data_IF_542331748299
#
_entry.id   IF_542331748299
#
_cell.length_a   1.000
_cell.length_b   1.000
_cell.length_c   1.000
_cell.angle_alpha   90.00
_cell.angle_beta   90.00
_cell.angle_gamma   90.00
#
_symmetry.space_group_name_H-M   'P 1'
#
loop_
_entity.id
_entity.type
_entity.pdbx_description
1 polymer ?
#
# COMPACT_ATOMS: atom_id res chain seq x y z
N UNK A 1 -4.85 -48.92 -12.58
CA UNK A 1 -3.38 -47.98 -11.96
C UNK A 1 -4.26 -46.93 -10.80
N UNK A 2 -4.09 -46.09 -10.09
CA UNK A 2 -4.58 -45.03 -9.37
C UNK A 2 -4.17 -43.92 -9.85
N UNK A 3 -5.45 -42.88 -10.54
CA UNK A 3 -4.94 -41.89 -10.66
C UNK A 3 -4.15 -41.08 -9.25
N UNK A 4 -2.55 -40.67 -10.11
CA UNK A 4 -1.77 -40.15 -9.17
C UNK A 4 -2.21 -38.70 -9.40
N UNK A 5 -3.08 -37.88 -8.06
CA UNK A 5 -3.61 -36.93 -8.01
C UNK A 5 -1.99 -36.02 -8.04
N UNK A 6 -1.57 -35.53 -8.62
CA UNK A 6 -0.81 -34.45 -8.71
C UNK A 6 -1.30 -33.22 -8.21
N UNK A 7 -0.73 -32.87 -6.49
CA UNK A 7 -1.30 -31.93 -5.75
C UNK A 7 -0.93 -30.49 -6.57
N UNK A 8 -1.88 -29.42 -5.94
CA UNK A 8 -1.35 -28.34 -6.95
C UNK A 8 -0.69 -28.10 -6.21
N UNK A 9 0.82 -27.76 -6.59
CA UNK A 9 2.31 -26.84 -6.30
C UNK A 9 1.73 -25.61 -5.73
N UNK A 10 1.22 -25.15 -4.43
CA UNK A 10 0.73 -23.93 -4.19
C UNK A 10 2.16 -23.95 -3.68
N UNK A 11 2.92 -22.76 -3.41
CA UNK A 11 3.87 -21.92 -2.86
C UNK A 11 3.45 -21.38 -2.31
N UNK A 12 3.90 -22.14 -1.24
CA UNK A 12 3.12 -21.19 0.36
C UNK A 12 4.43 -20.63 0.65
N UNK A 13 3.85 -19.70 1.84
CA UNK A 13 4.78 -18.22 2.47
C UNK A 13 5.10 -19.44 3.52
N UNK A 14 6.71 -18.92 3.54
CA UNK A 14 7.20 -19.38 5.01
C UNK A 14 7.11 -18.90 6.17
N UNK A 15 6.42 -20.00 6.50
CA UNK A 15 5.47 -19.44 8.07
C UNK A 15 6.34 -19.09 9.02
N UNK A 16 7.82 -19.34 9.26
CA UNK A 16 8.85 -19.31 9.83
C UNK A 16 8.47 -17.49 10.04
N UNK A 17 9.26 -16.87 8.53
CA UNK A 17 9.36 -15.84 8.28
C UNK A 17 8.02 -14.74 8.29
N UNK A 18 6.81 -15.32 8.26
CA UNK A 18 5.63 -15.07 8.20
C UNK A 18 5.30 -14.43 9.82
N UNK A 19 5.73 -15.32 11.08
CA UNK A 19 5.72 -15.33 12.41
C UNK A 19 6.83 -14.27 12.71
N UNK A 20 7.49 -14.17 12.35
CA UNK A 20 9.22 -13.52 12.35
C UNK A 20 8.37 -11.45 12.59
N UNK A 21 7.77 -12.07 11.12
CA UNK A 21 6.96 -10.22 10.44
C UNK A 21 5.51 -9.85 11.43
N UNK A 22 4.94 -10.85 11.85
CA UNK A 22 3.78 -10.69 12.67
C UNK A 22 4.72 -9.84 14.21
N UNK A 23 5.44 -10.71 14.68
CA UNK A 23 6.39 -10.39 16.14
C UNK A 23 6.83 -9.58 15.65
N UNK A 24 7.53 -8.71 14.75
CA UNK A 24 7.67 -7.26 14.08
C UNK A 24 6.96 -6.20 13.90
N UNK A 25 6.05 -6.69 13.49
CA UNK A 25 4.74 -6.04 13.84
C UNK A 25 4.04 -5.43 14.92
N UNK A 26 4.10 -6.50 15.64
CA UNK A 26 3.48 -6.30 17.29
C UNK A 26 4.02 -5.69 17.96
N UNK A 27 5.56 -5.71 18.23
CA UNK A 27 6.60 -5.02 18.68
C UNK A 27 6.51 -3.18 18.46
N UNK A 28 6.08 -2.93 17.23
CA UNK A 28 6.19 -2.13 16.83
C UNK A 28 4.91 -1.49 16.87
N UNK A 29 3.73 -1.44 16.96
CA UNK A 29 2.39 -1.59 17.35
C UNK A 29 2.07 -0.95 18.52
N UNK A 30 2.60 -1.60 19.38
CA UNK A 30 3.26 -1.05 21.20
C UNK A 30 3.61 0.51 20.72
N UNK A 31 4.64 0.69 20.25
CA UNK A 31 5.32 1.52 20.40
C UNK A 31 4.75 2.79 19.71
N UNK A 32 3.93 2.38 18.40
CA UNK A 32 2.96 3.68 17.67
C UNK A 32 1.83 3.81 18.58
N UNK A 33 0.98 2.86 19.32
CA UNK A 33 -0.04 3.31 20.18
C UNK A 33 -0.18 4.09 21.44
N UNK A 34 1.69 3.76 21.87
CA UNK A 34 1.71 4.60 22.79
C UNK A 34 2.48 6.43 22.78
N UNK A 35 2.59 6.42 21.35
CA UNK A 35 3.10 7.71 20.91
C UNK A 35 1.90 8.77 20.54
N UNK A 36 0.94 7.87 20.45
CA UNK A 36 -0.54 8.93 20.03
C UNK A 36 -0.32 10.49 20.67
N UNK A 37 -0.14 10.94 21.89
CA UNK A 37 0.30 12.32 21.74
C UNK A 37 1.14 12.58 21.35
N UNK A 38 2.50 12.44 21.27
CA UNK A 38 3.19 13.30 20.42
C UNK A 38 2.81 13.31 19.41
N UNK A 39 2.48 12.23 18.44
CA UNK A 39 1.72 11.80 16.69
C UNK A 39 0.30 13.19 16.53
N UNK A 40 -0.39 13.59 17.71
CA UNK A 40 -1.48 14.59 17.90
C UNK A 40 -0.49 16.17 17.33
N UNK A 41 0.50 16.23 18.36
CA UNK A 41 1.18 17.98 17.98
C UNK A 41 1.90 17.33 16.82
N UNK A 42 2.38 15.96 16.40
CA UNK A 42 3.46 16.35 15.11
C UNK A 42 2.52 16.64 14.00
N UNK A 43 1.14 15.63 14.05
CA UNK A 43 0.55 16.60 12.76
C UNK A 43 -0.36 17.46 12.86
N UNK A 44 -0.15 18.62 14.08
CA UNK A 44 -0.79 19.89 14.30
C UNK A 44 0.72 20.78 13.91
N UNK A 45 1.42 19.98 13.58
CA UNK A 45 2.36 21.27 13.45
C UNK A 45 2.84 21.21 11.80
N UNK A 46 2.57 19.61 11.60
CA UNK A 46 2.91 19.62 9.90
C UNK A 46 1.54 19.64 9.00
N UNK A 47 0.53 20.48 9.27
CA UNK A 47 -0.88 20.64 8.86
C UNK A 47 -0.83 22.34 8.64
N UNK A 48 -1.95 22.65 7.57
CA UNK A 48 -2.34 23.91 7.56
C UNK A 48 -3.15 24.18 8.68
N UNK A 49 -3.23 25.26 9.82
CA UNK A 49 -4.49 25.72 10.54
C UNK A 49 -3.70 25.49 11.63
N UNK A 50 -3.04 24.21 12.29
CA UNK A 50 -2.57 24.10 13.47
C UNK A 50 -3.42 24.26 14.66
N UNK A 51 -3.22 24.21 15.75
CA UNK A 51 -4.19 23.84 17.03
C UNK A 51 -3.53 22.42 18.10
N UNK A 52 -4.78 22.13 18.70
CA UNK A 52 -4.28 20.80 19.51
C UNK A 52 -5.19 19.72 18.59
N UNK A 53 -4.34 18.52 18.25
CA UNK A 53 -4.94 17.44 17.66
C UNK A 53 -5.31 16.70 18.84
N UNK A 54 -6.70 16.17 18.61
CA UNK A 54 -7.83 15.12 19.25
C UNK A 54 -7.85 13.73 18.63
N UNK A 55 -7.42 13.06 19.23
CA UNK A 55 -7.69 11.78 18.95
C UNK A 55 -8.49 11.10 18.47
N UNK A 56 -9.12 10.54 17.38
CA UNK A 56 -10.58 9.91 17.38
C UNK A 56 -10.31 8.55 17.46
N UNK A 57 -9.37 7.84 16.20
CA UNK A 57 -9.39 6.57 16.19
C UNK A 57 -8.51 6.06 15.49
N UNK A 58 -8.37 5.08 14.95
CA UNK A 58 -7.18 4.39 14.22
C UNK A 58 -7.67 3.25 12.90
N UNK A 59 -7.28 3.55 11.79
CA UNK A 59 -7.29 2.53 10.96
C UNK A 59 -6.25 1.65 10.64
N UNK A 60 -6.46 0.31 10.39
CA UNK A 60 -5.58 -0.68 10.50
C UNK A 60 -6.30 -1.11 9.42
N UNK A 61 -5.02 -1.57 7.64
CA UNK A 61 -5.02 -2.19 6.79
C UNK A 61 -3.94 -3.26 7.22
N UNK A 62 -4.26 -4.37 5.49
CA UNK A 62 -2.94 -5.29 5.51
C UNK A 62 -1.91 -4.89 5.51
N UNK A 63 -1.58 -3.58 5.23
CA UNK A 63 0.39 -2.97 5.38
C UNK A 63 0.27 -1.64 5.99
N UNK A 64 -0.65 -0.94 6.16
CA UNK A 64 -0.21 -0.15 6.59
C UNK A 64 -1.67 0.38 8.06
N UNK A 65 -0.59 1.17 8.82
CA UNK A 65 -2.04 1.65 10.11
C UNK A 65 -2.38 3.32 9.98
N UNK A 66 -2.96 3.92 10.51
CA UNK A 66 -3.21 5.23 10.23
C UNK A 66 -3.78 5.57 11.66
N UNK A 67 -3.43 6.69 12.21
CA UNK A 67 -4.43 7.38 13.54
C UNK A 67 -4.80 8.99 12.59
N UNK A 68 -5.98 8.52 13.41
CA UNK A 68 -7.13 10.32 13.17
C UNK A 68 -6.73 10.60 14.15
N UNK A 69 -7.27 11.72 13.87
CA UNK A 69 -7.18 13.15 14.55
C UNK A 69 -8.03 14.33 14.31
N UNK A 70 -8.56 14.72 15.24
CA UNK A 70 -9.67 16.02 14.64
C UNK A 70 -8.97 17.33 14.88
N UNK A 71 -9.13 17.97 14.72
CA UNK A 71 -9.29 20.17 15.00
C UNK A 71 -10.00 20.45 15.27
N UNK A 72 -9.85 21.94 16.14
CA UNK A 72 -11.35 23.00 16.01
C UNK A 72 -11.39 23.54 15.03
N UNK A 73 -10.76 23.59 14.25
CA UNK A 73 -10.75 24.72 12.87
C UNK A 73 -11.92 24.16 11.89
N UNK A 74 -12.81 23.60 12.04
CA UNK A 74 -13.66 23.27 11.02
C UNK A 74 -13.64 22.90 9.79
N UNK A 75 -12.09 22.17 9.67
CA UNK A 75 -11.68 21.48 8.64
C UNK A 75 -11.56 20.18 8.60
N UNK A 76 -11.55 19.31 7.69
CA UNK A 76 -11.65 18.09 8.09
C UNK A 76 -10.19 17.16 9.25
N UNK A 77 -10.80 16.00 9.46
CA UNK A 77 -10.24 15.34 10.29
C UNK A 77 -8.59 15.13 9.63
N UNK A 78 -7.71 14.97 10.08
CA UNK A 78 -6.39 14.58 9.28
C UNK A 78 -6.19 12.82 9.83
N UNK A 79 -5.48 11.89 9.04
CA UNK A 79 -4.39 11.00 9.20
C UNK A 79 -2.96 11.01 9.17
N UNK A 80 -2.24 10.71 10.06
CA UNK A 80 -1.17 10.22 9.61
C UNK A 80 -1.09 8.59 9.78
N UNK A 81 -0.64 8.09 8.29
CA UNK A 81 -0.44 6.92 7.88
C UNK A 81 0.78 6.16 7.90
N UNK A 82 1.48 5.35 8.15
CA UNK A 82 2.76 4.58 8.43
C UNK A 82 2.46 3.02 7.70
N UNK A 83 3.28 3.16 6.59
CA UNK A 83 3.27 1.35 6.56
C UNK A 83 4.00 0.45 7.73
N UNK A 84 3.34 -1.04 8.10
CA UNK A 84 3.73 -1.39 9.11
C UNK A 84 4.69 -2.05 9.02
N UNK A 85 5.79 -2.70 10.04
CA UNK A 85 7.14 -3.41 9.87
C UNK A 85 6.54 -4.42 9.54
N UNK A 86 7.39 -5.73 9.14
CA UNK A 86 6.78 -6.95 9.29
C UNK A 86 6.09 -7.57 7.83
N UNK A 87 5.01 -6.87 8.10
CA UNK A 87 4.29 -6.92 6.74
C UNK A 87 4.23 -5.98 5.53
N UNK A 88 4.78 -4.84 5.70
CA UNK A 88 6.11 -4.12 4.51
C UNK A 88 7.03 -3.97 4.70
N UNK A 89 7.99 -4.65 3.81
CA UNK A 89 9.40 -5.08 4.06
C UNK A 89 10.24 -3.82 4.28
N UNK A 90 10.97 -3.96 5.44
CA UNK A 90 11.31 -2.92 6.39
C UNK A 90 12.43 -1.95 5.70
N UNK A 91 13.02 -2.58 4.68
CA UNK A 91 14.17 -2.00 3.76
C UNK A 91 13.29 -1.21 2.37
N UNK A 92 11.96 -1.30 2.12
CA UNK A 92 11.31 -0.50 0.88
C UNK A 92 10.39 0.07 1.38
N UNK A 93 9.97 0.56 3.23
CA UNK A 93 9.17 1.23 3.76
C UNK A 93 9.49 3.05 2.79
N UNK A 94 10.44 3.50 3.27
CA UNK A 94 10.45 4.81 2.89
C UNK A 94 10.47 5.07 1.32
N UNK A 95 10.81 3.75 0.80
CA UNK A 95 10.49 4.07 -1.32
C UNK A 95 9.26 3.77 -1.70
N UNK A 96 8.38 2.80 -0.45
CA UNK A 96 6.92 3.15 -0.42
C UNK A 96 6.15 4.61 -0.24
N UNK A 97 6.73 4.80 0.95
CA UNK A 97 6.13 6.13 0.94
C UNK A 97 6.32 7.52 0.09
N UNK A 98 7.61 7.07 -0.53
CA UNK A 98 7.62 7.78 -1.72
C UNK A 98 7.46 7.70 -2.62
N UNK A 99 7.51 6.88 -3.67
CA UNK A 99 6.46 6.25 -4.27
C UNK A 99 4.83 6.70 -4.50
N UNK A 100 4.59 6.44 -3.08
CA UNK A 100 2.76 6.60 -2.98
C UNK A 100 2.47 8.27 -3.42
N UNK A 101 3.89 9.38 -2.63
CA UNK A 101 3.88 10.38 -2.23
C UNK A 101 3.56 11.38 -3.94
N UNK A 102 4.58 10.52 -4.64
CA UNK A 102 4.88 10.69 -6.03
C UNK A 102 3.54 10.75 -6.71
N UNK A 103 3.21 9.71 -6.90
CA UNK A 103 1.89 9.39 -7.21
C UNK A 103 0.39 10.08 -7.23
N UNK A 104 0.43 10.14 -5.67
CA UNK A 104 -0.76 11.42 -5.29
C UNK A 104 -0.48 12.42 -5.83
N UNK A 105 0.94 13.22 -6.15
CA UNK A 105 1.06 15.05 -6.39
C UNK A 105 1.22 14.66 -7.96
N UNK A 106 1.93 13.63 -8.58
CA UNK A 106 0.93 13.47 -10.11
C UNK A 106 -0.84 13.37 -10.99
N UNK A 107 -1.00 12.58 -9.88
CA UNK A 107 -2.51 12.44 -10.00
C UNK A 107 -3.00 13.95 -9.76
N UNK A 108 -2.96 14.81 -8.41
CA UNK A 108 -3.39 15.56 -8.54
C UNK A 108 -3.24 16.83 -9.52
N UNK A 109 -2.33 16.85 -10.29
CA UNK A 109 -1.75 17.65 -11.20
C UNK A 109 -2.28 17.63 -12.58
N UNK A 110 -2.60 16.23 -12.78
CA UNK A 110 -3.00 15.76 -14.25
C UNK A 110 -4.62 14.60 -14.46
N UNK A 111 -5.01 14.90 -13.28
CA UNK A 111 -6.60 14.35 -13.35
C UNK A 111 -7.63 15.42 -12.51
N UNK A 112 -8.60 14.67 -12.45
CA UNK A 112 -9.57 15.20 -12.02
C UNK A 112 -10.32 14.29 -10.57
N UNK A 113 -9.09 13.23 -10.52
CA UNK A 113 -9.65 12.31 -10.08
C UNK A 113 -9.73 12.64 -8.40
N UNK A 114 -10.65 12.36 -7.52
CA UNK A 114 -10.58 12.91 -5.85
C UNK A 114 -10.00 12.03 -4.88
N UNK A 115 -8.44 12.46 -4.96
CA UNK A 115 -7.72 12.19 -3.66
C UNK A 115 -7.88 12.74 -2.24
N UNK A 116 -7.08 12.35 -1.65
CA UNK A 116 -6.84 12.77 -0.16
C UNK A 116 -5.74 14.31 -0.25
N UNK A 117 -5.98 15.10 -0.11
CA UNK A 117 -4.86 16.14 0.05
C UNK A 117 -4.06 15.88 0.54
N UNK A 118 -2.68 15.81 0.66
CA UNK A 118 -1.50 15.73 0.86
C UNK A 118 -1.23 16.98 1.89
N UNK A 119 -0.59 16.72 3.21
CA UNK A 119 -0.44 18.09 4.04
C UNK A 119 1.07 18.34 4.19
N UNK A 120 2.12 16.84 4.71
CA UNK A 120 2.86 16.61 4.74
C UNK A 120 3.00 14.93 4.75
N UNK A 121 4.82 14.92 4.32
CA UNK A 121 5.41 13.30 4.35
C UNK A 121 6.14 13.42 4.71
N UNK A 122 7.39 12.43 5.34
CA UNK A 122 8.66 12.59 5.88
C UNK A 122 9.00 10.79 5.59
N UNK A 123 10.04 10.43 5.74
CA UNK A 123 10.95 9.37 5.72
C UNK A 123 11.21 8.93 7.53
N UNK A 124 11.78 8.02 7.06
CA UNK A 124 12.10 7.45 8.75
C UNK A 124 12.58 8.23 9.98
N UNK A 125 13.59 8.75 9.24
CA UNK A 125 14.49 9.38 10.12
C UNK A 125 13.74 11.19 10.62
N UNK A 126 13.20 11.03 9.94
CA UNK A 126 11.90 12.49 10.28
C UNK A 126 10.61 12.48 10.89
N UNK A 127 10.52 10.82 11.12
CA UNK A 127 9.37 10.19 12.17
C UNK A 127 9.16 10.52 13.77
N UNK A 128 8.17 10.86 14.27
CA UNK A 128 8.70 10.82 15.64
C UNK A 128 8.89 9.17 16.17
N UNK A 129 9.92 9.01 17.38
CA UNK A 129 10.45 8.05 17.74
C UNK A 129 10.81 6.62 16.22
N UNK A 130 11.32 7.15 15.02
CA UNK A 130 11.84 6.56 14.40
C UNK A 130 10.55 5.47 13.98
N UNK A 131 9.50 5.64 14.56
CA UNK A 131 8.07 4.85 14.05
C UNK A 131 8.41 4.20 12.12
N UNK A 132 9.01 5.11 11.31
CA UNK A 132 8.86 4.80 10.27
C UNK A 132 8.17 6.03 9.27
N UNK A 133 8.68 5.76 8.00
CA UNK A 133 7.66 7.07 7.02
C UNK A 133 6.60 7.09 7.33
N UNK A 134 5.96 8.30 6.65
CA UNK A 134 4.52 8.56 7.31
C UNK A 134 4.02 9.67 5.86
N UNK A 135 2.54 9.04 5.84
CA UNK A 135 2.02 10.20 5.15
C UNK A 135 0.94 10.77 6.10
N UNK A 136 0.72 12.32 6.11
CA UNK A 136 0.03 13.25 6.41
C UNK A 136 -1.01 14.04 5.22
N UNK A 137 -2.17 12.99 5.73
CA UNK A 137 -3.29 13.63 4.36
C UNK A 137 -5.18 13.91 5.11
N UNK A 138 -5.27 14.43 4.49
CA UNK A 138 -7.19 14.95 4.57
C UNK A 138 -7.46 12.87 5.13
N UNK A 139 -8.57 12.87 6.00
CA UNK A 139 -9.38 11.99 6.29
C UNK A 139 -10.65 12.19 5.26
N UNK A 140 -10.60 10.87 4.68
CA UNK A 140 -12.06 11.19 3.70
C UNK A 140 -13.22 10.22 4.17
N UNK A 141 -14.14 10.99 4.77
CA UNK A 141 -15.47 10.85 4.99
C UNK A 141 -16.02 9.88 4.06
N UNK A 142 -16.51 8.49 4.03
CA UNK A 142 -17.75 7.87 3.18
C UNK A 142 -17.72 6.72 3.63
N UNK A 143 -18.62 6.14 2.56
CA UNK A 143 -18.77 4.77 2.69
C UNK A 143 -18.38 3.73 1.36
N UNK A 144 -17.52 2.68 1.75
CA UNK A 144 -17.45 1.83 0.98
C UNK A 144 -18.53 1.18 0.11
N UNK A 145 -17.87 1.32 -1.08
CA UNK A 145 -18.32 0.91 -2.91
C UNK A 145 -19.19 -0.66 -2.18
N UNK A 146 -18.24 -1.47 -1.72
CA UNK A 146 -18.93 -2.62 -1.30
C UNK A 146 -19.61 -2.93 -0.58
N UNK A 147 -19.92 -1.72 0.75
CA UNK A 147 -21.20 -1.50 1.39
C UNK A 147 -22.51 -0.91 0.71
N UNK A 148 -22.01 -0.22 -0.23
CA UNK A 148 -23.52 0.11 -1.16
C UNK A 148 -23.76 -1.40 -2.08
N UNK A 149 -23.05 -1.63 -2.55
CA UNK A 149 -22.96 -2.87 -3.66
C UNK A 149 -23.41 -4.47 -2.75
N UNK A 150 -22.87 -4.68 -1.93
CA UNK A 150 -23.20 -6.09 -1.04
C UNK A 150 -25.09 -6.05 -0.75
N UNK A 151 -25.15 -7.05 -1.13
CA UNK A 151 -26.71 -7.52 -0.71
C UNK A 151 -26.57 -8.02 0.96
N UNK A 152 -27.28 -7.13 1.85
CA UNK A 152 -27.32 -6.65 2.88
C UNK A 152 -26.60 -8.24 4.04
N UNK A 153 -27.50 -9.23 3.89
CA UNK A 153 -27.96 -10.19 4.60
C UNK A 153 -26.91 -11.70 4.46
N UNK A 154 -26.33 -11.59 4.01
CA UNK A 154 -25.69 -12.45 3.15
C UNK A 154 -23.63 -12.59 3.74
N UNK A 155 -22.91 -13.15 3.81
CA UNK A 155 -21.53 -13.43 4.09
C UNK A 155 -20.98 -13.17 3.03
N UNK A 156 -21.32 -14.08 1.96
CA UNK A 156 -20.95 -14.06 0.48
C UNK A 156 -20.62 -12.04 -0.43
N UNK A 157 -19.78 -11.56 -0.95
CA UNK A 157 -19.63 -10.76 -1.41
C UNK A 157 -20.91 -10.66 -2.61
N UNK A 158 -21.95 -10.63 -2.76
CA UNK A 158 -22.76 -10.60 -4.01
C UNK A 158 -23.71 -9.37 -4.30
N UNK A 159 -23.42 -8.64 -5.52
CA UNK A 159 -23.91 -7.88 -5.83
C UNK A 159 -25.44 -8.03 -5.45
N UNK A 160 -26.29 -7.05 -4.67
CA UNK A 160 -27.52 -6.94 -4.45
C UNK A 160 -28.25 -6.45 -6.04
N UNK A 161 -29.23 -7.71 -5.72
CA UNK A 161 -30.19 -7.67 -7.40
C UNK A 161 -31.19 -6.57 -7.33
N UNK A 162 -31.19 -5.87 -6.00
CA UNK A 162 -32.45 -4.91 -5.91
C UNK A 162 -31.74 -3.59 -5.75
N UNK A 163 -30.51 -3.36 -6.10
CA UNK A 163 -29.98 -1.89 -6.73
C UNK A 163 -30.40 -1.59 -7.59
N UNK A 164 -30.71 -0.16 -7.72
CA UNK A 164 -31.40 0.95 -8.59
C UNK A 164 -30.01 0.75 -9.44
N UNK A 165 -31.05 0.57 -10.82
CA UNK A 165 -29.99 0.73 -11.76
C UNK A 165 -29.71 2.08 -12.02
N UNK A 166 -30.12 3.03 -12.13
CA UNK A 166 -29.68 4.36 -11.99
C UNK A 166 -28.62 4.88 -11.18
N UNK A 167 -28.34 3.89 -9.50
CA UNK A 167 -27.38 3.88 -8.81
C UNK A 167 -26.20 3.14 -9.52
N UNK A 168 -25.97 2.14 -10.27
CA UNK A 168 -25.20 1.26 -10.71
C UNK A 168 -24.63 1.98 -12.01
N UNK A 169 -25.59 2.72 -13.24
CA UNK A 169 -25.09 3.56 -14.10
C UNK A 169 -24.10 4.24 -13.28
N UNK A 170 -24.30 5.88 -12.31
CA UNK A 170 -23.56 6.59 -11.72
C UNK A 170 -22.38 5.92 -11.51
N UNK A 171 -21.99 4.97 -10.76
CA UNK A 171 -20.73 4.14 -10.11
C UNK A 171 -20.20 3.89 -11.23
N UNK A 172 -20.70 3.22 -12.18
CA UNK A 172 -19.66 2.12 -13.59
C UNK A 172 -19.37 3.44 -14.28
N UNK A 173 -20.28 4.63 -14.49
CA UNK A 173 -19.73 5.85 -14.99
C UNK A 173 -18.60 6.59 -14.86
N UNK A 174 -18.77 6.66 -13.16
CA UNK A 174 -17.41 7.12 -12.20
C UNK A 174 -16.41 6.33 -12.99
N UNK A 175 -16.39 4.82 -12.56
CA UNK A 175 -15.02 4.36 -12.27
C UNK A 175 -14.75 4.40 -14.09
N UNK A 176 -15.57 4.13 -14.96
CA UNK A 176 -14.73 4.17 -16.39
C UNK A 176 -14.03 5.36 -16.86
N UNK A 177 -14.94 6.52 -16.00
CA UNK A 177 -14.20 7.67 -16.35
C UNK A 177 -13.13 8.13 -15.15
N UNK A 178 -12.45 7.39 -14.44
CA UNK A 178 -11.24 7.35 -13.47
C UNK A 178 -10.83 6.60 -14.49
N UNK A 179 -10.55 5.27 -14.77
CA UNK A 179 -9.80 4.24 -15.54
C UNK A 179 -9.80 4.89 -17.33
N UNK A 180 -10.37 5.81 -17.82
CA UNK A 180 -10.31 6.68 -18.76
C UNK A 180 -8.77 7.39 -18.58
N UNK A 181 -9.17 8.45 -17.35
CA UNK A 181 -8.27 9.11 -17.30
C UNK A 181 -6.78 8.66 -16.86
N UNK A 182 -6.76 8.13 -16.10
CA UNK A 182 -5.83 6.92 -15.76
C UNK A 182 -4.87 6.21 -17.28
N UNK A 183 -5.48 5.96 -17.91
CA UNK A 183 -5.16 4.81 -19.45
C UNK A 183 -4.63 6.17 -19.94
N UNK A 184 -4.68 7.79 -20.05
CA UNK A 184 -4.15 8.61 -20.72
C UNK A 184 -2.69 9.22 -19.98
N UNK A 185 -2.43 8.90 -18.84
CA UNK A 185 -0.71 9.14 -17.89
C UNK A 185 0.00 8.06 -18.37
N UNK A 186 0.50 8.26 -19.34
CA UNK A 186 1.28 7.50 -20.43
C UNK A 186 3.25 7.89 -19.40
N UNK A 187 4.27 6.97 -20.11
CA UNK A 187 5.54 7.21 -19.28
C UNK A 187 6.03 6.35 -20.97
N UNK A 188 7.10 5.98 -21.05
CA UNK A 188 8.19 5.47 -22.40
C UNK A 188 8.66 4.39 -21.11
N UNK A 189 9.14 4.47 -19.97
CA UNK A 189 9.42 3.28 -19.70
C UNK A 189 8.42 2.68 -18.36
N UNK A 190 8.47 1.68 -17.78
CA UNK A 190 7.59 1.21 -16.41
C UNK A 190 8.91 1.16 -15.34
N UNK A 191 8.30 1.89 -14.37
CA UNK A 191 9.08 1.97 -13.05
C UNK A 191 8.18 3.43 -12.38
N UNK A 192 9.04 3.24 -11.39
CA UNK A 192 8.38 4.51 -10.30
C UNK A 192 8.88 5.62 -10.74
N UNK A 193 8.22 7.05 -10.95
CA UNK A 193 8.09 8.57 -11.23
C UNK A 193 8.82 8.77 -10.22
N UNK A 194 9.26 9.96 -10.88
CA UNK A 194 9.57 11.14 -9.70
C UNK A 194 9.34 12.70 -10.37
N UNK A 195 9.02 13.33 -9.61
CA UNK A 195 8.97 14.52 -10.66
C UNK A 195 10.83 15.74 -9.85
N UNK A 196 11.39 16.15 -11.51
CA UNK A 196 12.25 17.00 -11.12
C UNK A 196 11.61 18.51 -10.88
N UNK A 197 12.56 18.98 -9.47
CA UNK A 197 12.11 19.86 -8.91
C UNK A 197 12.87 21.51 -9.46
N UNK A 198 13.71 20.91 -10.56
CA UNK A 198 14.36 22.32 -11.09
C UNK A 198 12.80 22.44 -12.28
N UNK A 199 12.81 21.74 -13.78
CA UNK A 199 12.04 21.62 -14.54
C UNK A 199 10.55 21.65 -14.26
N UNK A 200 9.86 21.13 -13.30
CA UNK A 200 8.57 20.61 -12.78
C UNK A 200 8.22 19.51 -13.53
N UNK A 201 8.99 18.67 -14.50
CA UNK A 201 9.18 17.50 -14.95
C UNK A 201 8.56 16.32 -14.78
N UNK A 202 7.96 15.55 -15.06
CA UNK A 202 7.69 13.99 -14.14
C UNK A 202 8.55 12.88 -15.09
N UNK A 203 9.10 12.33 -14.88
CA UNK A 203 10.15 10.98 -15.21
C UNK A 203 9.92 9.52 -14.98
N UNK A 204 10.37 8.31 -15.00
CA UNK A 204 10.39 7.63 -14.83
C UNK A 204 11.83 7.00 -14.20
N UNK A 205 12.37 7.38 -12.37
CA UNK A 205 13.34 7.39 -12.27
C UNK A 205 14.22 6.17 -11.71
N UNK A 206 13.20 5.31 -10.85
CA UNK A 206 13.31 4.25 -10.06
C UNK A 206 12.81 3.02 -11.11
N UNK A 207 13.30 1.59 -10.30
CA UNK A 207 12.62 0.46 -10.33
C UNK A 207 10.91 0.90 -9.96
N UNK A 208 10.21 -0.44 -10.43
CA UNK A 208 9.01 -0.65 -9.97
C UNK A 208 9.46 -1.51 -8.34
N UNK A 209 8.27 -0.91 -7.62
CA UNK A 209 8.13 -1.56 -6.22
C UNK A 209 6.62 -2.39 -6.26
N UNK A 210 6.57 -3.27 -6.84
CA UNK A 210 5.95 -4.41 -6.71
C UNK A 210 4.95 -4.64 -5.39
N UNK A 211 3.78 -5.66 -5.74
CA UNK A 211 3.21 -6.17 -4.36
C UNK A 211 4.07 -7.31 -4.23
N UNK A 212 4.73 -8.07 -5.30
CA UNK A 212 5.08 -9.64 -5.62
C UNK A 212 6.80 -9.09 -4.74
N UNK A 213 6.96 -7.82 -5.20
CA UNK A 213 8.47 -7.69 -4.33
C UNK A 213 8.20 -7.52 -2.97
N UNK A 214 7.03 -6.95 -2.46
CA UNK A 214 7.11 -6.39 -0.89
C UNK A 214 7.03 -8.52 -0.06
N UNK A 215 5.74 -8.87 -0.67
CA UNK A 215 5.49 -10.31 -0.45
C UNK A 215 6.47 -11.48 -0.24
N UNK A 216 7.78 -11.47 -1.37
CA UNK A 216 8.76 -12.12 -1.29
C UNK A 216 9.76 -11.46 -0.15
N UNK A 217 10.14 -10.28 -0.10
CA UNK A 217 11.17 -9.86 1.01
C UNK A 217 10.45 -9.77 2.12
N UNK A 218 8.82 -9.75 2.35
CA UNK A 218 8.53 -10.13 4.38
C UNK A 218 8.92 -11.42 4.47
N UNK A 219 8.08 -12.37 3.69
CA UNK A 219 7.47 -14.00 3.60
C UNK A 219 7.73 -14.98 2.79
N UNK A 220 8.77 -15.08 2.22
CA UNK A 220 9.69 -15.72 1.87
C UNK A 220 11.06 -16.21 1.98
N UNK A 221 11.49 -15.36 2.26
CA UNK A 221 13.53 -15.53 2.50
C UNK A 221 13.95 -14.91 1.55
N UNK A 222 13.72 -14.42 0.48
CA UNK A 222 14.10 -14.13 -0.44
C UNK A 222 14.98 -13.15 -0.65
N UNK A 223 16.16 -13.51 -1.58
CA UNK A 223 16.96 -12.71 -1.96
C UNK A 223 17.29 -10.72 -2.28
N UNK A 224 16.96 -10.58 -1.36
CA UNK A 224 16.85 -9.01 -1.51
C UNK A 224 18.21 -8.13 -2.56
N UNK A 225 19.00 -8.90 -2.79
CA UNK A 225 19.85 -8.75 -4.22
C UNK A 225 19.01 -8.62 -5.23
N UNK A 226 18.62 -9.61 -5.35
CA UNK A 226 17.84 -10.31 -6.88
C UNK A 226 16.73 -9.67 -7.40
N UNK A 227 15.93 -8.56 -6.59
CA UNK A 227 15.14 -7.79 -6.93
C UNK A 227 16.15 -6.36 -8.48
N UNK A 228 15.06 -6.35 -9.49
CA UNK A 228 15.65 -4.91 -10.29
C UNK A 228 16.12 -3.58 -9.08
N UNK A 229 17.02 -3.14 -10.12
CA UNK A 229 17.20 -1.61 -9.31
C UNK A 229 16.85 -0.71 -10.13
N UNK A 230 16.70 -0.60 -11.33
CA UNK A 230 16.31 0.23 -12.12
C UNK A 230 14.99 0.42 -13.12
N UNK A 231 14.60 0.96 -13.48
CA UNK A 231 13.30 1.05 -14.54
C UNK A 231 13.49 -0.05 -15.62
N UNK A 232 12.79 -0.54 -16.57
CA UNK A 232 12.59 -1.16 -17.61
C UNK A 232 12.08 -0.55 -18.71
N UNK A 233 12.43 -0.27 -19.73
CA UNK A 233 12.18 0.33 -21.48
C UNK A 233 11.32 0.03 -22.29
N UNK A 234 11.34 -1.35 -21.60
CA UNK A 234 10.54 -2.64 -22.39
C UNK A 234 9.69 -3.76 -21.70
N UNK A 235 8.64 -4.07 -21.86
CA UNK A 235 7.29 -4.85 -21.44
C UNK A 235 8.14 -6.20 -21.59
N UNK A 236 8.69 -6.83 -22.31
CA UNK A 236 9.37 -7.93 -22.60
C UNK A 236 10.27 -8.32 -21.33
N UNK A 237 10.85 -6.79 -20.76
CA UNK A 237 12.02 -7.15 -19.88
C UNK A 237 11.22 -6.93 -18.22
N UNK A 238 10.54 -6.29 -18.27
CA UNK A 238 9.90 -6.48 -17.07
C UNK A 238 9.14 -7.63 -17.01
N UNK A 239 8.51 -8.59 -17.95
CA UNK A 239 8.26 -9.59 -17.98
C UNK A 239 8.83 -10.59 -17.56
N UNK A 240 10.07 -10.59 -18.05
CA UNK A 240 11.35 -11.62 -18.21
C UNK A 240 11.96 -11.73 -16.42
N UNK A 241 11.84 -9.93 -15.68
CA UNK A 241 12.12 -10.07 -14.15
C UNK A 241 11.24 -10.56 -13.48
N UNK A 242 9.95 -10.46 -13.67
CA UNK A 242 8.69 -11.37 -12.91
C UNK A 242 8.84 -12.48 -12.93
N UNK A 243 9.09 -13.08 -14.33
CA UNK A 243 9.02 -14.89 -14.38
C UNK A 243 10.62 -15.15 -13.56
N UNK A 244 11.83 -14.48 -13.68
CA UNK A 244 12.81 -14.73 -12.82
C UNK A 244 12.60 -14.78 -11.54
N UNK A 245 12.10 -13.57 -10.82
CA UNK A 245 11.42 -13.57 -9.29
C UNK A 245 11.14 -14.54 -8.67
N UNK A 246 9.85 -15.20 -9.94
CA UNK A 246 8.69 -16.34 -9.11
C UNK A 246 9.87 -17.56 -9.31
N UNK A 247 10.53 -17.88 -10.63
CA UNK A 247 11.33 -19.11 -10.96
C UNK A 247 12.42 -18.70 -9.28
N UNK A 248 12.88 -17.77 -8.76
CA UNK A 248 14.16 -17.85 -8.13
C UNK A 248 13.24 -17.91 -7.02
N UNK A 249 12.22 -17.43 -6.39
CA UNK A 249 11.18 -18.22 -5.05
C UNK A 249 10.72 -19.22 -4.95
N UNK A 250 11.00 -19.74 -6.46
CA UNK A 250 10.60 -21.51 -6.41
C UNK A 250 11.77 -22.48 -6.18
N UNK A 251 13.09 -21.78 -6.33
CA UNK A 251 14.48 -22.47 -6.31
C UNK A 251 14.70 -22.41 -4.73
N UNK A 252 14.45 -20.71 -4.34
CA UNK A 252 15.46 -20.48 -2.74
C UNK A 252 14.31 -20.72 -1.56
N UNK A 253 13.15 -21.22 -2.02
CA UNK A 253 12.20 -21.23 -0.98
C UNK A 253 12.74 -22.55 -0.29
N UNK A 254 13.11 -22.18 1.40
CA UNK A 254 13.52 -23.25 2.18
C UNK A 254 12.21 -24.31 2.67
N UNK A 255 11.46 -23.99 3.02
CA UNK A 255 10.00 -24.87 3.57
C UNK A 255 9.16 -25.12 2.14
N UNK A 256 9.06 -25.99 1.54
CA UNK A 256 7.78 -26.32 0.73
C UNK A 256 7.34 -27.73 1.22
N UNK A 257 7.36 -28.25 2.26
CA UNK A 257 6.36 -28.84 3.05
C UNK A 257 5.40 -28.72 3.75
N UNK A 258 4.02 -28.73 3.47
CA UNK A 258 3.28 -28.61 3.95
C UNK A 258 2.47 -30.05 4.67
N UNK A 259 3.41 -31.08 5.15
CA UNK A 259 2.74 -31.96 5.62
C UNK A 259 3.67 -32.27 7.31
N UNK A 260 2.73 -32.45 8.73
CA UNK A 260 3.56 -32.89 9.70
C UNK A 260 3.84 -33.96 10.00
N UNK A 261 3.81 -34.78 9.27
CA UNK A 261 4.27 -36.51 9.63
C UNK A 261 5.46 -36.43 8.28
N UNK A 262 6.13 -35.66 7.61
CA UNK A 262 7.56 -35.63 6.94
C UNK A 262 8.73 -35.20 7.74
N UNK A 263 8.34 -34.21 8.92
CA UNK A 263 9.55 -33.51 9.07
C UNK A 263 10.36 -34.71 10.29
#
# INVERSE_FOLDING_TARGET
MPQQKTSSLKTYFDEIEETNGDDECRAWLSRAFDSKAELAVFVAERREGGGTGKYVDFLKGSFNLSFRFSFDDRRPDVIIRFPKPGHTATAYRDEKVLNEVQIMEYLHQNTDIPIPRLHSWGLTAESPQYLGPFIIMDYVNGTLLSTILKKPVQVTIVLNPSIDNAILDKIYYQIAYYIFQLSQLTFASIGAISKDHTSGAWHVARRPLTYNMNELATVSGYLYNQFPTAPFDRASDYLRSVANEHLLHLWTQRNLADDAEIA
#
